data_IF_598429273609
#
_entry.id   IF_598429273609
#
_cell.length_a   1.000
_cell.length_b   1.000
_cell.length_c   1.000
_cell.angle_alpha   90.00
_cell.angle_beta   90.00
_cell.angle_gamma   90.00
#
_symmetry.space_group_name_H-M   'P 1'
#
loop_
_entity.id
_entity.type
_entity.pdbx_description
1 polymer ?
#
# COMPACT_ATOMS: atom_id res chain seq x y z
N UNK A 1 -15.86 12.54 -18.21
CA UNK A 1 -14.47 12.11 -17.78
C UNK A 1 -14.86 11.52 -16.37
N UNK A 2 -14.82 10.51 -16.40
CA UNK A 2 -14.87 9.55 -14.78
C UNK A 2 -13.03 9.92 -14.09
N UNK A 3 -13.52 10.26 -13.31
CA UNK A 3 -11.98 10.19 -12.40
C UNK A 3 -11.98 9.00 -11.88
N UNK A 4 -11.08 8.08 -12.96
CA UNK A 4 -10.82 7.06 -12.16
C UNK A 4 -9.58 7.32 -10.92
N UNK A 5 -10.20 7.35 -9.57
CA UNK A 5 -9.25 7.71 -8.35
C UNK A 5 -8.56 6.71 -8.61
N UNK A 6 -7.28 6.58 -8.75
CA UNK A 6 -6.51 5.52 -8.49
C UNK A 6 -6.36 5.60 -6.90
N UNK A 7 -7.03 4.16 -6.26
CA UNK A 7 -7.30 4.28 -5.05
C UNK A 7 -5.74 3.55 -4.74
N UNK A 8 -5.10 4.65 -3.87
CA UNK A 8 -3.87 4.86 -3.57
C UNK A 8 -3.85 4.63 -1.75
N UNK A 9 -3.05 3.26 -1.42
CA UNK A 9 -2.80 3.94 0.18
C UNK A 9 -1.59 3.96 0.09
N UNK A 10 -1.09 4.71 1.87
CA UNK A 10 0.26 4.97 2.20
C UNK A 10 0.69 4.03 2.66
N UNK A 11 2.02 3.61 1.97
CA UNK A 11 3.35 2.96 2.64
C UNK A 11 3.92 3.27 3.57
N UNK A 12 3.45 2.68 5.14
CA UNK A 12 4.62 3.38 5.80
C UNK A 12 5.66 2.33 6.29
N UNK A 13 6.97 2.77 6.04
CA UNK A 13 7.88 1.84 6.23
C UNK A 13 8.26 2.01 7.53
N UNK A 14 8.41 0.80 8.29
CA UNK A 14 8.80 0.95 10.03
C UNK A 14 9.56 -0.02 10.60
N UNK A 15 11.13 -0.01 8.99
CA UNK A 15 12.22 -0.99 9.12
C UNK A 15 13.06 -0.49 8.17
N UNK A 16 14.25 -0.92 8.54
CA UNK A 16 15.05 -0.89 7.42
C UNK A 16 15.58 0.29 6.84
N UNK A 17 16.33 0.16 5.42
CA UNK A 17 17.06 1.98 5.34
C UNK A 17 16.16 2.92 5.27
N UNK A 18 14.71 2.48 4.83
CA UNK A 18 13.76 4.00 4.70
C UNK A 18 13.40 3.99 5.65
N UNK A 19 13.43 3.48 7.00
CA UNK A 19 12.52 3.07 8.16
C UNK A 19 12.06 5.16 8.55
N UNK A 20 10.87 5.31 8.86
CA UNK A 20 9.98 6.34 8.86
C UNK A 20 9.39 7.29 7.87
N UNK A 21 9.81 7.17 6.46
CA UNK A 21 9.15 7.01 5.21
C UNK A 21 8.06 6.57 4.86
N UNK A 22 7.09 7.49 4.16
CA UNK A 22 5.85 6.85 3.41
C UNK A 22 6.14 7.34 1.97
N UNK A 23 5.10 5.86 1.16
CA UNK A 23 5.67 5.91 -0.24
C UNK A 23 3.97 5.32 -0.37
N UNK A 24 3.50 6.43 -1.52
CA UNK A 24 2.23 6.04 -2.72
C UNK A 24 2.09 4.96 -3.47
N UNK A 25 1.35 4.18 -3.03
CA UNK A 25 0.74 3.03 -3.77
C UNK A 25 -0.08 2.26 -4.04
N UNK A 26 -0.49 1.75 -5.02
CA UNK A 26 -1.68 1.18 -5.70
C UNK A 26 -2.02 -0.05 -4.93
N UNK A 27 -3.89 -0.27 -4.45
CA UNK A 27 -4.08 -1.58 -4.79
C UNK A 27 -4.00 -2.57 -5.74
N UNK A 28 -3.93 -4.29 -5.40
CA UNK A 28 -3.75 -4.71 -6.43
C UNK A 28 -5.28 -5.01 -7.15
N UNK A 29 -5.23 -5.79 -8.46
CA UNK A 29 -7.03 -5.86 -8.85
C UNK A 29 -7.41 -5.95 -7.94
N UNK A 30 -7.73 -7.25 -6.89
CA UNK A 30 -8.39 -7.35 -5.71
C UNK A 30 -8.71 -6.13 -5.23
N UNK A 31 -8.29 -4.98 -5.23
CA UNK A 31 -8.71 -4.01 -4.13
C UNK A 31 -7.67 -4.35 -2.44
N UNK A 32 -6.75 -5.07 -2.27
CA UNK A 32 -6.27 -5.43 -1.46
C UNK A 32 -5.03 -4.55 -1.61
N UNK A 33 -4.11 -4.19 -0.32
CA UNK A 33 -2.74 -3.52 -0.43
C UNK A 33 -1.73 -4.35 -1.03
N UNK A 34 -0.91 -3.84 -1.97
CA UNK A 34 0.75 -4.92 -1.84
C UNK A 34 1.16 -6.49 -1.02
N UNK A 35 0.73 -6.70 -1.12
CA UNK A 35 1.59 -8.22 -0.13
C UNK A 35 3.10 -7.62 -0.01
N UNK A 36 3.60 -7.59 -1.20
CA UNK A 36 5.07 -7.03 -1.10
C UNK A 36 5.20 -5.80 -2.04
N UNK A 37 6.15 -4.69 -1.62
CA UNK A 37 6.31 -4.04 -2.94
C UNK A 37 7.74 -3.71 -2.62
N UNK A 38 8.89 -3.72 -3.96
CA UNK A 38 9.70 -3.40 -4.84
C UNK A 38 10.03 -1.63 -4.31
N UNK A 39 11.05 -1.04 -3.98
CA UNK A 39 11.41 0.36 -3.82
C UNK A 39 13.04 0.90 -4.62
N UNK A 40 12.64 1.40 -5.60
CA UNK A 40 14.26 1.39 -6.57
C UNK A 40 14.78 2.10 -5.75
N UNK A 41 16.44 2.12 -5.35
CA UNK A 41 17.19 3.00 -5.13
C UNK A 41 17.92 4.11 -6.13
N UNK A 42 18.85 4.74 -5.63
CA UNK A 42 19.67 5.40 -6.35
C UNK A 42 20.51 4.76 -7.19
N UNK A 43 20.79 3.35 -7.33
CA UNK A 43 21.39 2.64 -8.00
C UNK A 43 20.41 1.43 -8.86
N UNK A 44 20.45 1.78 -9.76
CA UNK A 44 19.55 0.69 -10.74
C UNK A 44 19.83 -0.56 -10.51
N UNK A 45 20.68 -1.30 -10.16
CA UNK A 45 20.90 -2.32 -9.80
C UNK A 45 20.71 -2.94 -8.01
N UNK A 46 19.93 -1.96 -7.84
CA UNK A 46 19.54 -2.14 -6.59
C UNK A 46 18.36 -1.75 -5.90
N UNK A 47 17.24 -2.67 -5.30
CA UNK A 47 16.32 -2.36 -4.80
C UNK A 47 15.74 -2.89 -3.28
N UNK A 48 14.47 -2.21 -2.54
CA UNK A 48 14.74 -2.47 -1.11
C UNK A 48 13.44 -3.10 -1.43
N UNK A 49 13.19 -4.46 -0.71
CA UNK A 49 12.15 -5.42 -1.06
C UNK A 49 11.66 -5.22 0.70
N UNK A 50 10.27 -4.84 0.60
CA UNK A 50 9.54 -4.84 1.70
C UNK A 50 8.21 -5.54 1.92
N UNK A 51 7.19 -6.59 2.47
CA UNK A 51 6.31 -7.21 2.78
C UNK A 51 5.51 -6.30 3.80
N UNK A 52 4.24 -6.22 2.97
CA UNK A 52 3.04 -5.90 3.65
C UNK A 52 3.09 -6.58 5.58
N UNK A 53 3.09 -5.79 6.69
CA UNK A 53 2.72 -5.79 8.06
C UNK A 53 1.62 -6.40 8.18
N UNK A 54 1.24 -6.28 9.76
CA UNK A 54 -0.15 -6.03 10.34
C UNK A 54 -0.76 -4.63 10.68
N UNK A 55 -0.09 -3.85 10.60
CA UNK A 55 -0.94 -2.40 10.96
C UNK A 55 -1.56 -1.79 9.53
N UNK A 56 -2.91 -1.92 9.87
CA UNK A 56 -4.22 -1.56 8.90
C UNK A 56 -4.45 -0.50 9.40
N UNK A 57 -4.20 0.89 8.87
CA UNK A 57 -5.33 2.14 9.14
C UNK A 57 -6.06 2.08 8.35
N UNK A 58 -6.94 2.35 8.51
CA UNK A 58 -8.57 2.43 7.40
C UNK A 58 -8.74 3.97 7.92
N UNK A 59 -9.19 4.37 7.12
CA UNK A 59 -9.57 5.79 6.95
C UNK A 59 -10.93 5.93 7.27
N UNK A 60 -11.48 6.54 8.12
CA UNK A 60 -12.86 7.03 8.76
C UNK A 60 -13.77 6.97 7.83
N UNK A 61 -13.76 7.81 6.79
CA UNK A 61 -14.67 8.17 5.66
C UNK A 61 -15.38 7.18 4.22
N UNK A 62 -14.12 6.17 4.41
CA UNK A 62 -14.33 5.24 3.23
C UNK A 62 -15.97 4.28 3.37
N UNK A 63 -16.36 3.95 5.05
CA UNK A 63 -17.40 3.17 5.21
C UNK A 63 -18.96 3.51 4.96
N UNK A 64 -19.34 4.74 3.91
CA UNK A 64 -20.40 5.31 3.53
C UNK A 64 -20.62 5.61 1.73
N UNK A 65 -20.65 4.44 1.18
CA UNK A 65 -21.12 4.02 -0.24
C UNK A 65 -22.27 3.02 0.23
N UNK A 66 -23.36 3.34 1.18
CA UNK A 66 -24.27 2.85 1.44
C UNK A 66 -25.57 2.89 0.09
N UNK A 67 -25.27 3.58 -1.03
CA UNK A 67 -26.30 3.44 -2.03
C UNK A 67 -26.06 2.02 -3.35
N UNK A 68 -27.31 1.55 -2.88
CA UNK A 68 -27.92 0.90 -4.05
C UNK A 68 -27.09 -0.71 -4.26
N UNK A 69 -27.19 -1.56 -3.44
CA UNK A 69 -27.69 -3.14 -4.38
C UNK A 69 -25.96 -3.42 -5.23
N UNK A 70 -25.15 -3.91 -3.86
CA UNK A 70 -23.50 -4.64 -4.51
C UNK A 70 -23.55 -4.94 -2.89
N UNK A 71 -22.58 -6.60 -2.81
CA UNK A 71 -22.31 -6.81 -1.58
C UNK A 71 -21.28 -6.08 -0.82
N UNK A 72 -21.34 -5.43 0.16
CA UNK A 72 -20.87 -4.69 1.15
C UNK A 72 -19.07 -4.70 0.91
N UNK A 73 -18.34 -4.25 0.02
CA UNK A 73 -16.81 -4.26 -0.49
C UNK A 73 -16.44 -4.01 1.05
N UNK A 74 -15.12 -4.80 1.42
CA UNK A 74 -14.78 -4.63 2.77
C UNK A 74 -13.93 -3.27 2.88
N UNK A 75 -14.28 -1.95 3.82
CA UNK A 75 -13.20 -1.06 3.83
C UNK A 75 -11.66 -1.05 3.54
N UNK A 76 -11.79 -0.28 2.57
CA UNK A 76 -10.06 -0.56 2.32
C UNK A 76 -9.03 0.34 3.22
N UNK A 77 -7.91 -0.21 3.12
CA UNK A 77 -7.07 0.84 4.34
C UNK A 77 -6.27 1.97 3.45
N UNK A 78 -6.30 2.85 3.93
CA UNK A 78 -5.84 3.88 3.81
C UNK A 78 -4.18 4.15 3.80
N UNK A 79 -3.69 3.23 4.95
CA UNK A 79 -2.16 2.99 5.46
C UNK A 79 -2.02 1.88 6.03
N UNK A 80 -0.99 1.05 5.49
CA UNK A 80 -0.60 0.11 5.97
C UNK A 80 0.65 0.38 6.00
N UNK A 81 1.39 -1.08 7.15
CA UNK A 81 2.75 -0.87 7.59
C UNK A 81 3.31 -1.82 6.37
N UNK A 82 4.71 -1.56 6.28
CA UNK A 82 5.41 -2.40 5.73
C UNK A 82 7.13 -2.70 6.38
N UNK A 83 7.63 -3.62 6.24
CA UNK A 83 8.66 -4.32 6.71
C UNK A 83 9.75 -4.82 5.96
N UNK A 84 10.99 -3.89 6.16
CA UNK A 84 12.01 -4.56 4.96
C UNK A 84 12.40 -6.02 4.97
N UNK A 85 12.60 -6.25 3.87
CA UNK A 85 13.03 -7.98 4.03
C UNK A 85 14.29 -8.37 3.71
N UNK A 86 15.01 -7.53 2.30
CA UNK A 86 16.07 -7.15 2.15
C UNK A 86 16.56 -6.50 0.80
N UNK A 87 17.71 -6.54 0.51
CA UNK A 87 17.93 -5.93 -0.87
C UNK A 87 18.48 -6.74 -1.89
N UNK A 88 17.54 -6.43 -2.85
CA UNK A 88 17.81 -7.16 -4.11
C UNK A 88 18.70 -6.43 -4.74
N UNK A 89 19.71 -7.20 -5.87
CA UNK A 89 20.55 -6.73 -6.46
C UNK A 89 20.11 -7.36 -8.06
N UNK A 90 20.20 -6.59 -8.56
CA UNK A 90 20.00 -7.66 -10.19
C UNK A 90 21.11 -6.79 -10.93
#
# INVERSE_FOLDING_TARGET
MSTTTSESYTAKLTDGPLEGKTIRTGFTNGGEPQPRITIPTDSPAKQYLYIRGNGFEYGSDDASSSNGSSPARPARPTAVEYRFVQAIFE
#
